data_IF_955755610421
#
_entry.id   IF_955755610421
#
_cell.length_a   1.000
_cell.length_b   1.000
_cell.length_c   1.000
_cell.angle_alpha   90.00
_cell.angle_beta   90.00
_cell.angle_gamma   90.00
#
_symmetry.space_group_name_H-M   'P 1'
#
loop_
_entity.id
_entity.type
_entity.pdbx_description
1 polymer ?
#
# COMPACT_ATOMS: atom_id res chain seq x y z
N UNK A 1 -27.58 20.33 4.54
CA UNK A 1 -28.02 21.71 4.16
C UNK A 1 -27.52 22.26 2.79
N UNK A 2 -28.54 22.53 1.36
CA UNK A 2 -27.56 22.52 0.09
C UNK A 2 -28.52 24.07 0.03
N UNK A 3 -27.32 25.15 0.23
CA UNK A 3 -27.83 26.67 0.44
C UNK A 3 -28.26 26.91 -1.45
N UNK A 4 -29.44 27.67 -1.06
CA UNK A 4 -29.50 27.96 -2.69
C UNK A 4 -28.45 29.27 -3.09
N UNK A 5 -28.52 28.35 -4.38
CA UNK A 5 -26.93 29.30 -5.50
C UNK A 5 -27.31 29.37 -6.49
N UNK A 6 -27.59 30.67 -7.27
CA UNK A 6 -28.02 30.65 -8.74
C UNK A 6 -27.05 29.89 -9.54
N UNK A 7 -27.75 29.16 -10.37
CA UNK A 7 -26.98 28.12 -11.50
C UNK A 7 -26.58 26.90 -10.51
N UNK A 8 -26.50 26.81 -9.29
CA UNK A 8 -26.35 25.37 -8.70
C UNK A 8 -27.25 23.88 -8.36
N UNK A 9 -26.86 23.53 -7.41
CA UNK A 9 -27.58 22.30 -7.09
C UNK A 9 -28.37 22.80 -6.44
N UNK A 10 -29.59 22.24 -7.02
CA UNK A 10 -31.13 21.97 -6.37
C UNK A 10 -31.43 21.91 -4.63
N UNK A 11 -31.60 23.20 -4.04
CA UNK A 11 -31.49 23.34 -2.24
C UNK A 11 -32.67 22.74 -2.07
N UNK A 12 -31.70 22.28 -0.66
CA UNK A 12 -32.55 21.71 0.28
C UNK A 12 -31.64 20.42 1.15
N UNK A 13 -32.86 20.28 2.12
CA UNK A 13 -32.12 19.90 3.75
C UNK A 13 -32.38 18.45 3.36
N UNK A 14 -31.41 17.62 2.91
CA UNK A 14 -31.38 16.29 2.56
C UNK A 14 -30.73 15.91 3.90
N UNK A 15 -31.93 14.79 4.37
CA UNK A 15 -31.48 14.04 5.51
C UNK A 15 -30.84 12.31 4.84
N UNK A 16 -30.18 11.81 5.59
CA UNK A 16 -29.80 10.43 5.15
C UNK A 16 -29.52 9.44 6.36
N UNK A 17 -29.75 8.45 5.78
CA UNK A 17 -30.23 7.35 7.29
C UNK A 17 -30.00 5.90 7.02
N UNK A 18 -29.35 6.11 5.60
CA UNK A 18 -29.18 4.59 4.70
C UNK A 18 -28.11 4.12 4.74
N UNK A 19 -28.02 2.67 4.85
CA UNK A 19 -26.55 1.95 4.83
C UNK A 19 -25.56 1.86 3.75
N UNK A 20 -24.50 1.81 3.47
CA UNK A 20 -23.56 1.66 2.30
C UNK A 20 -23.14 3.16 1.97
N UNK A 21 -23.00 3.97 2.98
CA UNK A 21 -22.49 5.70 2.75
C UNK A 21 -21.33 5.67 2.96
N UNK A 22 -20.98 6.63 2.39
CA UNK A 22 -18.63 6.29 2.61
C UNK A 22 -18.88 7.90 4.03
N UNK A 23 -18.55 6.92 5.05
CA UNK A 23 -18.61 8.72 5.97
C UNK A 23 -16.81 8.64 6.62
N UNK A 24 -16.54 9.94 6.73
CA UNK A 24 -15.26 9.96 7.44
C UNK A 24 -15.59 11.00 8.40
N UNK A 25 -14.31 10.56 9.39
CA UNK A 25 -14.20 11.48 10.48
C UNK A 25 -14.04 12.76 10.63
N UNK A 26 -14.63 13.62 11.11
CA UNK A 26 -13.64 15.49 11.15
C UNK A 26 -13.81 16.26 12.29
N UNK A 27 -13.03 16.92 12.66
CA UNK A 27 -13.17 17.58 14.03
C UNK A 27 -13.84 18.90 13.99
N UNK A 28 -15.52 18.79 15.09
CA UNK A 28 -15.60 20.62 15.17
C UNK A 28 -14.76 21.40 15.33
N UNK A 29 -15.07 22.43 15.06
CA UNK A 29 -14.02 23.33 15.43
C UNK A 29 -14.75 23.55 16.98
N UNK A 30 -16.15 24.10 17.22
CA UNK A 30 -16.45 24.75 18.10
C UNK A 30 -17.02 23.75 19.15
N UNK A 31 -17.10 22.30 18.74
CA UNK A 31 -17.65 21.26 19.95
C UNK A 31 -16.24 20.45 20.26
N UNK A 32 -15.23 20.69 19.51
CA UNK A 32 -14.34 19.59 19.51
C UNK A 32 -14.58 17.90 19.58
N UNK A 33 -15.99 18.04 18.95
CA UNK A 33 -15.92 16.15 19.10
C UNK A 33 -15.97 15.70 17.38
N UNK A 34 -15.81 14.58 17.68
CA UNK A 34 -15.50 13.98 16.29
C UNK A 34 -16.79 14.04 15.71
N UNK A 35 -17.01 14.33 14.34
CA UNK A 35 -18.03 14.05 13.60
C UNK A 35 -18.20 13.47 12.43
N UNK A 36 -19.13 12.46 11.89
CA UNK A 36 -18.45 11.84 10.75
C UNK A 36 -19.40 12.37 9.89
N UNK A 37 -18.61 13.11 8.57
CA UNK A 37 -19.65 13.44 7.33
C UNK A 37 -19.54 12.81 6.22
N UNK A 38 -20.56 12.60 5.39
CA UNK A 38 -20.62 12.26 3.87
C UNK A 38 -20.30 13.06 2.69
N UNK A 39 -20.14 12.24 1.66
CA UNK A 39 -19.45 12.87 0.61
C UNK A 39 -20.51 14.23 0.31
N UNK A 40 -21.76 14.16 0.47
CA UNK A 40 -22.15 15.48 0.35
C UNK A 40 -22.25 16.38 1.10
N UNK A 41 -22.27 16.04 2.24
CA UNK A 41 -21.97 16.88 3.61
C UNK A 41 -20.66 18.12 2.92
N UNK A 42 -19.45 16.82 2.91
CA UNK A 42 -18.24 17.75 2.38
C UNK A 42 -18.20 18.26 1.40
N UNK A 43 -19.16 19.08 0.13
CA UNK A 43 -19.30 19.68 -0.77
C UNK A 43 -19.54 21.12 -0.42
N UNK A 44 -20.53 21.20 1.17
CA UNK A 44 -20.87 22.61 1.90
C UNK A 44 -20.01 22.88 2.68
N UNK A 45 -19.68 21.81 3.24
CA UNK A 45 -18.49 22.12 4.53
C UNK A 45 -17.36 22.72 3.94
N UNK A 46 -16.89 23.53 4.88
CA UNK A 46 -15.47 24.29 4.57
C UNK A 46 -14.22 23.61 5.98
N UNK A 47 -13.64 23.04 5.37
CA UNK A 47 -12.34 21.88 6.26
C UNK A 47 -11.38 22.14 6.44
N UNK A 48 -10.71 22.45 7.05
CA UNK A 48 -9.10 22.93 7.76
C UNK A 48 -8.27 21.59 7.47
N UNK A 49 -7.83 22.07 7.08
CA UNK A 49 -5.90 20.71 6.78
C UNK A 49 -5.26 21.50 7.13
N UNK A 50 -4.49 20.72 8.95
CA UNK A 50 -3.43 21.33 9.45
C UNK A 50 -2.41 20.46 8.58
N UNK A 51 -2.05 21.26 7.59
CA UNK A 51 -0.94 20.93 6.81
C UNK A 51 0.58 21.72 7.21
N UNK A 52 0.54 22.34 8.02
CA UNK A 52 1.08 23.66 8.06
C UNK A 52 1.30 24.78 7.26
N UNK A 53 0.20 24.70 6.36
CA UNK A 53 -0.31 26.01 5.76
C UNK A 53 -1.15 26.69 5.90
N UNK A 54 -1.62 27.89 5.81
CA UNK A 54 -3.35 28.73 6.24
C UNK A 54 -4.59 28.16 6.53
N UNK A 55 -4.50 26.97 5.33
CA UNK A 55 -5.82 25.64 5.17
C UNK A 55 -5.86 26.24 3.77
N UNK A 56 -5.21 26.15 3.03
CA UNK A 56 -5.81 26.86 1.65
C UNK A 56 -6.32 28.35 1.00
N UNK A 57 -7.47 28.63 0.84
CA UNK A 57 -8.14 29.67 0.16
C UNK A 57 -8.12 30.75 1.16
N UNK A 58 -8.09 32.43 0.96
CA UNK A 58 -7.97 33.14 2.20
C UNK A 58 -9.30 33.39 2.16
N UNK A 59 -9.58 33.67 3.76
CA UNK A 59 -11.28 34.30 3.69
C UNK A 59 -12.09 33.80 4.12
N UNK A 60 -11.76 32.01 3.89
CA UNK A 60 -12.73 30.68 3.86
C UNK A 60 -12.70 31.22 5.89
N UNK A 61 -14.09 30.61 6.80
CA UNK A 61 -14.46 30.55 7.94
C UNK A 61 -14.71 28.84 8.33
N UNK A 62 -13.64 28.44 8.66
CA UNK A 62 -13.93 26.61 8.63
C UNK A 62 -14.50 26.31 9.40
N UNK A 63 -15.35 25.99 9.71
CA UNK A 63 -16.39 25.20 10.84
C UNK A 63 -15.88 23.53 11.28
N UNK A 64 -15.03 23.35 10.65
CA UNK A 64 -14.49 21.57 10.96
C UNK A 64 -12.92 21.71 10.61
N UNK A 65 -12.02 20.75 11.15
CA UNK A 65 -10.81 20.23 10.91
C UNK A 65 -10.70 18.80 11.03
N UNK A 66 -9.66 19.03 10.32
CA UNK A 66 -9.06 17.50 9.50
C UNK A 66 -8.11 17.11 10.99
N UNK A 67 -8.28 15.49 11.04
CA UNK A 67 -7.56 14.98 12.36
C UNK A 67 -5.91 15.23 12.12
N UNK A 68 -5.41 15.39 10.89
CA UNK A 68 -4.08 15.19 10.26
C UNK A 68 -3.92 15.40 8.68
N UNK A 69 -3.24 15.56 8.17
CA UNK A 69 -3.11 15.62 6.44
C UNK A 69 -3.00 14.72 6.07
N UNK A 70 -2.63 13.04 6.73
CA UNK A 70 -2.41 12.13 6.29
C UNK A 70 -3.81 11.28 6.16
N UNK A 71 -4.67 11.83 6.61
CA UNK A 71 -6.35 10.62 6.87
C UNK A 71 -7.13 10.92 5.19
N UNK A 72 -6.22 11.28 4.32
CA UNK A 72 -6.71 11.59 2.76
C UNK A 72 -6.13 10.16 2.35
N UNK A 73 -4.94 9.93 2.74
CA UNK A 73 -4.02 9.09 2.22
C UNK A 73 -4.38 7.19 2.29
N UNK A 74 -3.98 6.45 1.32
CA UNK A 74 -4.85 5.26 1.68
C UNK A 74 -3.54 4.44 2.63
N UNK A 75 -3.87 3.50 2.88
CA UNK A 75 -3.01 2.47 3.78
C UNK A 75 -1.62 2.58 3.16
N UNK A 76 -1.37 1.75 2.02
CA UNK A 76 -0.43 1.90 1.25
C UNK A 76 0.33 3.20 0.78
N UNK A 77 -0.44 3.71 0.64
CA UNK A 77 -0.06 5.54 0.25
C UNK A 77 0.72 6.22 1.52
N UNK A 78 0.15 6.02 2.63
CA UNK A 78 0.54 6.50 3.69
C UNK A 78 2.00 5.62 4.27
N UNK A 79 2.33 4.59 3.66
CA UNK A 79 3.74 4.36 4.25
C UNK A 79 4.92 4.42 2.94
N UNK A 80 5.02 4.99 2.49
CA UNK A 80 5.61 6.23 0.82
C UNK A 80 6.51 6.94 2.63
N UNK A 81 7.25 7.20 2.02
CA UNK A 81 8.18 7.92 3.48
C UNK A 81 8.27 9.22 1.88
N UNK A 82 8.21 10.52 3.41
CA UNK A 82 8.48 12.29 2.70
C UNK A 82 7.74 12.14 0.99
N UNK A 83 6.62 11.30 0.82
CA UNK A 83 5.62 11.32 -0.49
C UNK A 83 5.29 12.87 -0.96
N UNK A 84 5.19 14.03 0.12
CA UNK A 84 5.43 15.19 -0.36
C UNK A 84 6.57 15.90 -1.78
N UNK A 85 7.69 15.13 -0.98
CA UNK A 85 8.80 15.45 -1.64
C UNK A 85 8.72 14.81 -3.21
N UNK A 86 7.85 14.02 -3.67
CA UNK A 86 8.23 13.17 -4.77
C UNK A 86 7.04 13.53 -5.45
N UNK A 87 7.47 13.52 -7.01
CA UNK A 87 6.42 13.88 -7.97
C UNK A 87 5.33 12.91 -8.03
N UNK A 88 3.73 13.70 -7.97
CA UNK A 88 2.83 12.52 -7.75
C UNK A 88 3.05 10.81 -8.44
N UNK A 89 3.19 10.92 -9.91
CA UNK A 89 3.57 9.92 -10.74
C UNK A 89 4.43 8.71 -10.02
N UNK A 90 5.00 9.07 -8.64
CA UNK A 90 6.16 8.19 -8.49
C UNK A 90 5.20 7.63 -7.07
N UNK A 91 4.86 8.36 -6.96
CA UNK A 91 3.98 8.04 -5.36
C UNK A 91 2.96 6.53 -5.96
N UNK A 92 2.53 6.81 -7.28
CA UNK A 92 1.53 6.06 -7.51
C UNK A 92 2.10 5.09 -8.23
N UNK A 93 3.37 4.88 -8.35
CA UNK A 93 4.21 3.81 -8.65
C UNK A 93 4.41 3.36 -7.89
N UNK A 94 4.97 3.85 -7.13
CA UNK A 94 5.57 2.84 -5.77
C UNK A 94 4.12 2.37 -5.29
N UNK A 95 2.86 2.66 -4.68
CA UNK A 95 1.80 1.96 -4.46
C UNK A 95 1.95 0.70 -5.79
N UNK A 96 1.74 0.59 -6.75
CA UNK A 96 1.62 -0.50 -7.59
C UNK A 96 2.54 -1.47 -7.12
N UNK A 97 4.25 -0.97 -7.35
CA UNK A 97 5.16 -1.91 -6.71
C UNK A 97 5.21 -2.53 -5.03
N UNK A 98 4.47 -1.51 -4.45
CA UNK A 98 4.51 -2.32 -3.15
C UNK A 98 3.62 -3.46 -2.86
N UNK A 99 2.79 -3.31 -3.59
CA UNK A 99 1.38 -4.31 -3.53
C UNK A 99 2.14 -6.00 -4.33
N UNK A 100 3.37 -5.89 -5.10
CA UNK A 100 3.80 -6.54 -5.86
C UNK A 100 5.37 -7.35 -5.48
N UNK A 101 5.48 -6.48 -4.78
CA UNK A 101 7.50 -7.11 -3.76
C UNK A 101 6.53 -8.28 -3.08
N UNK A 102 7.77 -9.16 -3.12
CA UNK A 102 8.11 -10.40 -2.30
C UNK A 102 8.51 -10.30 -0.96
N UNK A 103 7.32 -10.37 -0.19
CA UNK A 103 7.32 -9.92 1.38
C UNK A 103 7.12 -11.11 1.98
N UNK A 104 6.45 -10.82 3.53
CA UNK A 104 6.03 -12.08 4.13
C UNK A 104 4.31 -11.85 3.89
N UNK A 105 3.86 -12.72 3.10
CA UNK A 105 2.17 -13.03 3.28
C UNK A 105 1.66 -13.74 4.00
N UNK A 106 1.97 -14.62 4.94
CA UNK A 106 1.78 -15.30 6.27
C UNK A 106 2.34 -15.85 6.68
N UNK A 107 2.06 -15.83 8.39
CA UNK A 107 2.98 -16.60 9.54
C UNK A 107 2.81 -17.79 9.56
N UNK A 108 1.62 -18.23 9.35
CA UNK A 108 1.24 -19.80 9.27
C UNK A 108 1.45 -20.30 8.39
N UNK A 109 2.36 -20.13 7.58
CA UNK A 109 2.52 -21.07 6.02
C UNK A 109 2.50 -22.27 6.23
N UNK A 110 3.21 -23.34 6.85
CA UNK A 110 3.15 -24.67 6.89
C UNK A 110 1.76 -25.23 7.18
N UNK A 111 0.23 -24.06 7.48
CA UNK A 111 -0.93 -24.64 7.88
C UNK A 111 -1.77 -24.08 6.27
N UNK A 112 -0.99 -23.79 5.27
CA UNK A 112 -1.47 -23.23 3.75
C UNK A 112 -1.03 -24.06 2.72
N UNK A 113 -2.44 -24.26 2.10
CA UNK A 113 -2.11 -24.88 0.59
C UNK A 113 -2.46 -23.85 -0.19
N UNK A 114 -2.14 -22.46 -0.84
CA UNK A 114 -1.76 -21.77 -1.30
C UNK A 114 -0.91 -22.43 -2.78
N UNK A 115 -1.78 -21.81 -3.81
CA UNK A 115 -1.14 -22.48 -4.89
C UNK A 115 0.23 -21.50 -5.23
N UNK A 116 0.67 -20.62 -4.87
CA UNK A 116 1.89 -19.72 -5.35
C UNK A 116 1.89 -18.79 -3.99
N UNK A 117 2.87 -18.72 -3.42
CA UNK A 117 3.45 -17.89 -2.04
C UNK A 117 4.93 -17.89 -2.34
N UNK A 118 5.07 -16.25 -2.12
CA UNK A 118 6.71 -15.72 -2.23
C UNK A 118 6.90 -15.38 -0.55
N UNK A 119 8.24 -15.36 -0.26
CA UNK A 119 8.30 -15.24 1.17
C UNK A 119 9.89 -14.88 0.94
N UNK A 120 10.17 -13.34 1.11
CA UNK A 120 11.25 -13.15 1.94
C UNK A 120 12.20 -13.57 3.06
N UNK A 121 13.05 -13.75 2.90
CA UNK A 121 13.78 -14.89 4.28
C UNK A 121 14.27 -14.11 5.29
N UNK A 122 15.08 -13.32 4.78
CA UNK A 122 15.77 -11.95 5.70
C UNK A 122 15.15 -10.92 5.81
N UNK A 123 13.66 -10.19 6.07
CA UNK A 123 13.35 -9.05 5.78
C UNK A 123 12.95 -8.22 6.96
N UNK A 124 13.28 -7.04 7.16
CA UNK A 124 14.12 -5.93 8.03
C UNK A 124 12.58 -5.06 8.13
N UNK A 125 12.94 -4.38 9.17
CA UNK A 125 12.26 -2.81 9.44
C UNK A 125 12.76 -1.83 9.21
N UNK A 126 11.97 -0.78 7.93
CA UNK A 126 12.07 0.51 7.87
C UNK A 126 12.86 1.25 8.91
N UNK A 127 14.36 1.46 8.27
CA UNK A 127 14.87 2.45 9.19
C UNK A 127 14.51 3.97 9.62
N UNK A 128 13.61 4.31 8.01
CA UNK A 128 13.06 5.72 7.63
C UNK A 128 11.53 5.10 7.61
N UNK A 129 10.07 5.38 8.45
CA UNK A 129 9.05 5.10 8.69
C UNK A 129 8.36 6.43 9.00
N UNK A 130 6.95 5.80 8.57
CA UNK A 130 5.99 6.91 8.94
C UNK A 130 4.95 6.12 10.07
N UNK A 131 4.47 7.72 10.59
CA UNK A 131 3.74 7.08 12.00
C UNK A 131 2.48 6.35 11.75
N UNK A 132 2.44 5.57 11.02
CA UNK A 132 1.14 4.86 10.52
C UNK A 132 1.58 3.38 10.64
N UNK A 133 2.80 3.11 10.54
CA UNK A 133 3.76 2.17 10.29
C UNK A 133 3.71 1.15 11.89
N UNK A 134 3.88 1.54 12.54
CA UNK A 134 3.02 0.72 13.44
C UNK A 134 1.75 0.57 13.60
N UNK A 135 1.03 1.74 13.22
CA UNK A 135 -0.22 1.26 13.85
C UNK A 135 -0.84 0.54 12.91
N UNK A 136 -0.12 -0.02 11.27
CA UNK A 136 -0.85 -1.00 11.00
C UNK A 136 -0.09 -2.27 10.92
N UNK A 137 0.69 -2.28 12.36
CA UNK A 137 1.35 -3.57 12.54
C UNK A 137 2.45 -4.09 11.53
N UNK A 138 2.76 -3.68 10.44
CA UNK A 138 3.54 -3.65 9.31
C UNK A 138 5.06 -4.24 9.53
N UNK A 139 5.22 -4.18 11.08
CA UNK A 139 6.55 -4.87 11.53
C UNK A 139 6.47 -6.45 11.15
N UNK A 140 5.09 -7.07 11.58
CA UNK A 140 4.69 -8.31 11.52
C UNK A 140 4.40 -9.04 10.44
N UNK A 141 4.70 -7.82 8.90
CA UNK A 141 4.71 -8.77 8.17
C UNK A 141 5.73 -7.91 7.09
N UNK A 142 6.95 -7.78 7.35
CA UNK A 142 7.60 -6.95 6.83
C UNK A 142 8.19 -7.25 5.14
N UNK A 143 8.32 -6.31 4.61
CA UNK A 143 8.03 -6.49 2.79
C UNK A 143 9.42 -6.45 2.02
N UNK A 144 10.80 -5.85 2.98
CA UNK A 144 11.52 -5.45 2.28
C UNK A 144 13.31 -5.52 2.88
N UNK A 145 13.76 -5.44 2.46
CA UNK A 145 15.23 -5.23 3.48
C UNK A 145 16.03 -3.80 3.23
N UNK A 146 16.89 -3.60 4.41
CA UNK A 146 17.61 -1.95 4.18
C UNK A 146 18.96 -2.26 3.72
N UNK A 147 19.16 -1.78 2.42
CA UNK A 147 20.24 -1.52 1.87
C UNK A 147 20.88 -0.29 1.99
N UNK A 148 22.64 -0.69 1.36
CA UNK A 148 23.50 0.70 1.36
C UNK A 148 23.50 0.87 0.04
N UNK A 149 22.73 2.27 -0.46
CA UNK A 149 22.84 2.73 -1.80
C UNK A 149 23.58 3.76 -2.18
N UNK A 150 24.62 3.67 -3.09
CA UNK A 150 25.58 4.70 -3.15
C UNK A 150 24.85 5.12 -4.77
N UNK A 151 24.82 6.78 -4.64
CA UNK A 151 24.33 7.35 -6.17
C UNK A 151 25.96 7.40 -7.11
N UNK A 152 26.66 7.05 -8.13
CA UNK A 152 27.29 7.11 -8.91
C UNK A 152 27.59 6.69 -9.79
N UNK A 153 28.06 7.14 -11.18
CA UNK A 153 28.76 6.84 -12.25
C UNK A 153 30.26 6.14 -12.59
N UNK A 154 29.80 4.65 -12.09
CA UNK A 154 31.39 4.47 -12.25
C UNK A 154 31.43 2.89 -13.04
N UNK A 155 30.00 2.05 -13.14
CA UNK A 155 30.72 0.82 -13.59
C UNK A 155 30.37 0.85 -15.20
N UNK A 156 29.21 1.66 -15.67
CA UNK A 156 28.44 1.90 -17.16
C UNK A 156 27.67 0.78 -17.35
N UNK A 157 27.63 -0.21 -16.28
CA UNK A 157 26.68 -1.29 -16.81
C UNK A 157 25.06 -1.00 -15.87
N UNK A 158 25.10 0.30 -15.16
CA UNK A 158 24.01 1.31 -14.45
C UNK A 158 23.28 2.10 -15.23
N UNK A 159 23.14 1.93 -16.69
CA UNK A 159 22.66 2.74 -17.64
C UNK A 159 20.69 2.56 -17.57
N UNK A 160 20.08 3.73 -17.75
CA UNK A 160 18.64 3.99 -17.40
C UNK A 160 18.39 3.78 -16.51
N UNK A 161 17.28 2.20 -16.34
CA UNK A 161 16.69 2.39 -15.06
C UNK A 161 17.55 1.13 -14.23
N UNK A 162 18.69 0.53 -14.84
CA UNK A 162 19.39 -1.17 -14.25
C UNK A 162 20.50 -0.54 -12.82
N UNK A 163 20.06 -1.20 -12.34
CA UNK A 163 21.08 -1.06 -10.82
C UNK A 163 21.73 -2.33 -11.11
N UNK A 164 23.07 -1.81 -9.49
CA UNK A 164 24.25 -3.10 -9.79
C UNK A 164 23.92 -3.53 -8.06
N UNK A 165 24.23 -4.59 -8.17
CA UNK A 165 24.49 -5.10 -6.28
C UNK A 165 25.23 -5.92 -6.49
N UNK A 166 25.83 -6.25 -5.10
CA UNK A 166 27.14 -6.28 -4.71
C UNK A 166 27.16 -7.87 -5.02
N UNK A 167 27.99 -8.39 -5.29
CA UNK A 167 27.84 -10.04 -5.54
C UNK A 167 28.18 -10.90 -4.31
N UNK A 168 29.27 -9.93 -3.23
CA UNK A 168 29.31 -10.75 -2.04
C UNK A 168 28.32 -10.33 -0.97
N UNK A 169 27.22 -9.55 -1.09
CA UNK A 169 26.33 -9.27 -0.11
C UNK A 169 25.07 -10.11 -0.93
N UNK A 170 25.11 -10.48 -2.17
CA UNK A 170 23.84 -11.82 -2.99
C UNK A 170 24.68 -13.25 -2.02
N UNK A 171 25.77 -13.24 -2.27
CA UNK A 171 25.98 -14.64 -1.50
C UNK A 171 26.13 -14.85 -0.46
N UNK A 172 25.85 -13.66 0.48
CA UNK A 172 25.72 -13.47 2.10
C UNK A 172 24.34 -13.96 2.51
N UNK A 173 23.22 -14.17 0.87
CA UNK A 173 21.92 -14.16 1.62
C UNK A 173 21.21 -12.16 1.42
N UNK A 174 21.96 -11.58 0.65
CA UNK A 174 21.03 -10.24 0.85
C UNK A 174 19.68 -10.53 -0.47
N UNK A 175 18.36 -10.38 -0.14
CA UNK A 175 17.42 -10.31 -0.77
C UNK A 175 16.19 -11.39 -1.20
N UNK A 176 17.32 -12.68 -0.23
CA UNK A 176 17.17 -14.13 -0.29
C UNK A 176 15.99 -14.47 -0.45
N UNK A 177 14.72 -15.06 -1.42
CA UNK A 177 13.34 -15.41 -1.49
C UNK A 177 13.29 -16.53 -1.66
N UNK A 178 11.95 -17.47 -0.90
CA UNK A 178 11.71 -18.58 -1.76
C UNK A 178 10.26 -18.56 -2.37
N UNK A 179 9.89 -19.25 -3.27
CA UNK A 179 8.71 -19.74 -3.58
C UNK A 179 8.38 -21.12 -3.68
N UNK A 180 7.26 -20.99 -2.85
CA UNK A 180 6.02 -22.17 -2.47
C UNK A 180 5.13 -22.22 -3.76
N UNK A 181 4.69 -23.90 -4.09
CA UNK A 181 4.12 -24.05 -5.18
C UNK A 181 3.66 -25.38 -4.74
N UNK A 182 2.01 -24.98 -4.66
CA UNK A 182 1.53 -26.08 -3.76
C UNK A 182 0.66 -27.12 -5.48
N UNK A 183 0.71 -28.35 -5.82
CA UNK A 183 -0.49 -28.91 -6.53
C UNK A 183 -1.03 -29.93 -5.69
N UNK A 184 -2.16 -30.07 -6.37
CA UNK A 184 -2.92 -30.85 -5.38
C UNK A 184 -3.61 -32.04 -6.75
N UNK A 185 -3.06 -32.93 -6.49
CA UNK A 185 -3.59 -34.29 -7.36
C UNK A 185 -4.49 -34.95 -7.06
N UNK A 186 -5.86 -35.34 -7.20
CA UNK A 186 -6.50 -35.93 -7.29
C UNK A 186 -6.80 -37.39 -8.49
N UNK A 187 -6.23 -38.54 -6.99
CA UNK A 187 -6.59 -39.69 -8.35
C UNK A 187 -7.90 -40.61 -8.13
N UNK A 188 -9.02 -40.02 -7.90
CA UNK A 188 -10.20 -40.25 -8.49
C UNK A 188 -10.77 -40.49 -9.45
N UNK A 189 -9.92 -39.79 -10.35
CA UNK A 189 -10.68 -39.53 -12.23
C UNK A 189 -9.12 -40.62 -12.48
N UNK A 190 -8.90 -41.31 -12.32
CA UNK A 190 -7.27 -41.59 -13.48
C UNK A 190 -7.70 -43.63 -12.68
N UNK A 191 -8.29 -43.84 -12.13
CA UNK A 191 -8.56 -45.39 -11.75
C UNK A 191 -9.02 -45.91 -13.33
N UNK A 192 -7.61 -46.67 -13.51
CA UNK A 192 -7.54 -47.76 -14.83
C UNK A 192 -6.33 -47.53 -16.19
N UNK A 193 -5.58 -46.06 -16.04
CA UNK A 193 -4.82 -46.16 -16.63
C UNK A 193 -3.46 -45.37 -15.79
N UNK A 194 -2.08 -46.73 -16.69
CA UNK A 194 -1.22 -46.71 -15.69
C UNK A 194 -0.60 -45.75 -15.93
N UNK A 195 -0.20 -44.75 -14.57
CA UNK A 195 0.26 -43.64 -14.66
C UNK A 195 1.59 -43.57 -14.14
N UNK A 196 2.69 -43.73 -15.00
CA UNK A 196 4.16 -43.10 -14.08
C UNK A 196 4.07 -41.64 -13.93
N UNK A 197 4.32 -42.02 -12.13
CA UNK A 197 4.89 -40.72 -11.47
C UNK A 197 6.10 -39.91 -11.61
N UNK A 198 5.88 -39.09 -13.33
CA UNK A 198 6.83 -38.50 -13.68
C UNK A 198 7.10 -37.12 -12.30
N UNK A 199 8.07 -37.48 -11.45
CA UNK A 199 8.25 -36.51 -10.55
C UNK A 199 9.57 -35.57 -11.65
N UNK A 200 9.06 -34.72 -12.44
CA UNK A 200 9.50 -34.06 -13.52
C UNK A 200 11.01 -33.24 -12.90
N UNK A 201 12.09 -33.81 -13.18
CA UNK A 201 13.59 -32.65 -13.10
C UNK A 201 13.37 -31.92 -14.39
N UNK A 202 12.86 -30.90 -14.02
CA UNK A 202 12.82 -29.92 -15.23
C UNK A 202 13.88 -28.78 -14.99
N UNK A 203 14.91 -29.04 -15.43
CA UNK A 203 16.15 -29.10 -15.13
C UNK A 203 16.52 -28.06 -16.81
N UNK A 204 15.96 -28.29 -17.77
CA UNK A 204 16.36 -27.94 -19.05
C UNK A 204 15.42 -26.58 -19.52
N UNK A 205 14.27 -25.78 -18.57
CA UNK A 205 13.92 -24.44 -19.03
C UNK A 205 14.80 -23.06 -18.51
N UNK A 206 16.06 -23.30 -18.46
CA UNK A 206 16.72 -21.69 -17.75
C UNK A 206 17.46 -21.22 -19.11
N UNK A 207 17.49 -21.73 -20.37
CA UNK A 207 18.51 -21.45 -21.21
C UNK A 207 17.34 -21.08 -22.51
N UNK A 208 17.09 -19.60 -22.53
CA UNK A 208 16.07 -18.52 -23.58
C UNK A 208 16.01 -17.16 -22.94
#
# INVERSE_FOLDING_TARGET
>A
YLPYKRGGTFPGIYLFTQGARMMRPVRQIASKSTELIGTLEQSVLDIYCPDGSQGGSRGLKFTHEEFGPQQMLSVVASLTPYSDFNQSPRNMYQCQMAKQTMGTAAQALPHRTDNKLYRLQTPQTPIVRTQRYPTYAMDEFPNGTNAIVAVLAYTGYDMEDAMILNKSSVERGFAHASLYKTESINLSKEKGSDLKFAAGNRREKLRG
#
